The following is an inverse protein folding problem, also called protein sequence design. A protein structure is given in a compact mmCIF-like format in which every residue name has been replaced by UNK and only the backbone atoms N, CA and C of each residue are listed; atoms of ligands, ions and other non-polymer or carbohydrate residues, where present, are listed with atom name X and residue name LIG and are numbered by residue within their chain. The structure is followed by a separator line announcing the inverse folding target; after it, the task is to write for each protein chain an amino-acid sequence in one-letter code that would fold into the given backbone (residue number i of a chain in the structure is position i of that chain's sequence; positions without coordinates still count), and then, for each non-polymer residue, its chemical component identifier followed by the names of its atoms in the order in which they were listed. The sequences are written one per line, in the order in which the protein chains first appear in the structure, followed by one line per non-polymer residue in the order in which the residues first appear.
data_IF_696264838291
#
_entry.id   IF_696264838291
#
_cell.length_a   1.000
_cell.length_b   1.000
_cell.length_c   1.000
_cell.angle_alpha   90.00
_cell.angle_beta   90.00
_cell.angle_gamma   90.00
#
_symmetry.space_group_name_H-M   'P 1'
#
loop_
_entity.id
_entity.type
_entity.pdbx_description
1 polymer ?
#
# COMPACT_ATOMS: atom_id res chain seq x y z
N UNK A 1 10.87 -19.11 18.28
CA UNK A 1 9.63 -18.37 19.28
C UNK A 1 9.30 -19.32 20.49
N UNK A 2 9.55 -20.46 20.89
CA UNK A 2 9.05 -21.63 21.47
C UNK A 2 10.24 -21.34 23.03
N UNK A 3 10.98 -20.46 22.89
CA UNK A 3 11.80 -19.82 24.00
C UNK A 3 10.40 -18.44 25.31
N UNK A 4 9.60 -18.08 24.49
CA UNK A 4 9.05 -17.18 25.48
C UNK A 4 7.88 -17.77 26.08
N UNK A 5 7.21 -18.73 25.21
CA UNK A 5 6.52 -19.55 25.95
C UNK A 5 6.76 -20.74 26.83
N UNK A 6 7.44 -21.28 27.13
CA UNK A 6 8.51 -21.67 27.98
C UNK A 6 9.21 -21.18 29.49
N UNK A 7 9.14 -19.69 28.92
CA UNK A 7 9.62 -18.92 29.98
C UNK A 7 8.87 -18.31 30.72
N UNK A 8 6.91 -18.16 30.17
CA UNK A 8 5.52 -17.74 30.77
C UNK A 8 5.26 -18.95 31.39
N UNK A 9 5.06 -19.92 31.31
CA UNK A 9 4.75 -20.92 31.46
C UNK A 9 5.58 -21.31 32.99
N UNK A 10 6.62 -21.36 32.61
CA UNK A 10 7.48 -21.50 34.45
C UNK A 10 7.53 -20.70 35.31
N UNK A 11 7.56 -19.57 34.86
CA UNK A 11 7.23 -18.13 35.49
C UNK A 11 5.68 -18.15 35.91
N UNK A 12 4.34 -18.80 35.74
CA UNK A 12 3.63 -18.66 36.25
C UNK A 12 3.29 -20.12 37.03
N UNK A 13 3.78 -21.02 36.98
CA UNK A 13 4.37 -22.34 38.09
C UNK A 13 4.68 -21.76 39.30
N UNK A 14 6.01 -20.80 38.98
CA UNK A 14 6.69 -20.43 40.04
C UNK A 14 5.90 -19.19 41.27
N UNK A 15 5.05 -18.68 40.56
CA UNK A 15 4.04 -18.07 41.17
C UNK A 15 2.87 -18.61 41.89
N UNK A 16 2.83 -19.89 41.58
CA UNK A 16 1.46 -21.20 42.35
C UNK A 16 0.64 -21.57 41.31
N UNK A 17 0.62 -20.54 40.27
CA UNK A 17 -0.69 -20.79 38.90
C UNK A 17 -0.65 -22.47 38.81
N UNK A 18 -1.68 -23.32 38.62
CA UNK A 18 -1.96 -24.99 38.04
C UNK A 18 -2.19 -24.62 36.49
N UNK A 19 -1.01 -25.20 36.02
CA UNK A 19 -1.90 -25.06 34.69
C UNK A 19 -3.03 -26.22 34.12
N UNK A 20 -3.70 -25.65 33.20
CA UNK A 20 -5.12 -26.44 33.37
C UNK A 20 -4.78 -27.31 31.80
N UNK A 21 -3.66 -27.26 30.93
CA UNK A 21 -3.66 -28.05 30.01
C UNK A 21 -2.04 -27.86 29.93
N UNK A 22 -1.25 -28.77 29.46
CA UNK A 22 0.03 -28.80 29.20
C UNK A 22 0.03 -27.81 28.02
N UNK A 23 1.45 -27.18 27.56
CA UNK A 23 1.64 -25.92 26.92
C UNK A 23 1.69 -26.74 25.73
N UNK A 24 0.85 -25.97 24.89
CA UNK A 24 1.18 -26.02 23.19
C UNK A 24 2.54 -25.58 22.57
N UNK A 25 3.21 -26.20 21.50
CA UNK A 25 4.28 -25.81 20.94
C UNK A 25 4.08 -25.52 19.34
N UNK A 26 3.53 -24.80 19.07
CA UNK A 26 3.19 -24.43 17.61
C UNK A 26 4.61 -24.35 16.93
N UNK A 27 4.81 -24.46 15.51
CA UNK A 27 6.19 -25.12 14.87
C UNK A 27 5.43 -24.54 13.34
N UNK A 28 6.14 -23.06 13.28
CA UNK A 28 6.01 -22.62 11.77
C UNK A 28 6.97 -23.44 10.67
N UNK A 29 7.80 -24.14 11.11
CA UNK A 29 8.39 -24.87 10.30
C UNK A 29 7.58 -26.43 9.90
N UNK A 30 6.78 -26.69 10.47
CA UNK A 30 6.08 -28.07 10.56
C UNK A 30 5.23 -27.93 8.74
N UNK A 31 5.11 -28.82 8.10
CA UNK A 31 3.91 -28.91 7.16
C UNK A 31 3.21 -28.17 7.41
N UNK A 32 2.39 -28.80 8.24
CA UNK A 32 0.98 -28.04 8.76
C UNK A 32 1.00 -26.82 9.59
N UNK A 33 2.44 -26.30 8.84
CA UNK A 33 2.68 -24.92 10.05
C UNK A 33 2.31 -25.15 11.48
N UNK A 34 1.90 -23.82 12.17
CA UNK A 34 1.72 -23.74 13.69
C UNK A 34 0.05 -24.25 13.87
N UNK A 35 -0.73 -24.42 12.98
CA UNK A 35 -2.13 -24.75 13.17
C UNK A 35 -2.00 -26.49 13.54
N UNK A 36 -1.33 -27.49 12.96
CA UNK A 36 -0.89 -28.51 13.51
C UNK A 36 -1.22 -28.92 14.61
N UNK A 37 -0.38 -28.18 15.45
CA UNK A 37 -0.01 -28.42 16.97
C UNK A 37 -1.21 -27.23 17.69
N UNK A 38 -1.67 -26.17 17.34
CA UNK A 38 -3.15 -25.01 18.02
C UNK A 38 -4.25 -25.75 17.76
N UNK A 39 -4.91 -26.71 16.86
CA UNK A 39 -6.00 -27.38 16.63
C UNK A 39 -6.50 -28.11 17.48
N UNK A 40 -5.37 -29.16 17.76
CA UNK A 40 -6.13 -30.47 18.81
C UNK A 40 -5.56 -30.17 20.01
N UNK A 41 -4.98 -28.77 20.36
CA UNK A 41 -4.72 -28.01 21.70
C UNK A 41 -6.00 -27.63 21.75
N UNK A 42 -6.37 -26.50 21.05
CA UNK A 42 -7.63 -25.73 21.04
C UNK A 42 -8.69 -26.50 21.33
N UNK A 43 -8.92 -27.89 21.46
CA UNK A 43 -9.85 -28.73 21.33
C UNK A 43 -9.89 -29.28 22.87
N UNK A 44 -8.60 -29.63 23.14
CA UNK A 44 -8.35 -30.01 24.68
C UNK A 44 -8.81 -29.07 25.13
N UNK A 45 -8.39 -27.73 25.21
CA UNK A 45 -8.24 -26.80 26.37
C UNK A 45 -10.15 -26.63 26.14
N UNK A 46 -10.94 -26.58 25.15
CA UNK A 46 -12.41 -26.25 25.04
C UNK A 46 -12.94 -27.47 25.99
N UNK A 47 -12.66 -28.54 25.82
CA UNK A 47 -12.45 -29.70 26.23
C UNK A 47 -12.26 -29.70 28.22
N UNK A 48 -11.25 -29.02 28.35
CA UNK A 48 -11.20 -29.11 30.06
C UNK A 48 -12.02 -28.04 30.62
N UNK A 49 -12.33 -26.54 29.52
CA UNK A 49 -13.03 -25.40 30.32
C UNK A 49 -14.44 -26.03 30.39
N UNK A 50 -15.10 -27.04 29.44
CA UNK A 50 -16.51 -27.27 29.31
C UNK A 50 -16.39 -28.11 30.77
N UNK A 51 -15.40 -29.11 30.76
CA UNK A 51 -15.42 -29.98 32.36
C UNK A 51 -15.46 -28.86 33.57
N UNK A 52 -14.47 -27.54 33.86
CA UNK A 52 -14.32 -26.85 34.43
C UNK A 52 -16.16 -26.52 35.03
N UNK A 53 -16.33 -25.74 33.91
CA UNK A 53 -17.78 -24.83 34.21
C UNK A 53 -18.57 -25.21 32.94
N UNK A 54 -19.19 -25.98 32.78
CA UNK A 54 -20.05 -25.96 31.87
C UNK A 54 -21.19 -25.09 31.46
N UNK A 55 -21.53 -24.04 32.30
CA UNK A 55 -22.63 -23.15 32.55
C UNK A 55 -22.21 -21.61 31.66
N UNK A 56 -20.50 -21.93 31.85
CA UNK A 56 -20.21 -20.47 31.06
C UNK A 56 -19.02 -21.09 29.89
N UNK A 57 -18.81 -22.28 29.70
CA UNK A 57 -17.79 -22.61 28.46
C UNK A 57 -18.99 -23.52 28.14
N UNK A 58 -19.01 -23.57 26.47
CA UNK A 58 -19.65 -25.06 25.69
C UNK A 58 -18.77 -25.63 25.26
N UNK A 59 -19.45 -26.66 25.13
CA UNK A 59 -18.54 -27.91 25.06
C UNK A 59 -17.76 -28.19 23.54
N UNK A 60 -16.80 -28.99 23.65
CA UNK A 60 -15.73 -29.29 21.97
C UNK A 60 -16.72 -29.29 20.80
N UNK A 61 -17.83 -30.22 20.99
CA UNK A 61 -18.94 -30.43 20.22
C UNK A 61 -19.72 -29.30 20.34
N UNK A 62 -19.61 -28.30 20.65
CA UNK A 62 -20.86 -26.98 20.56
C UNK A 62 -20.48 -26.73 19.08
N UNK A 63 -20.90 -27.35 18.31
CA UNK A 63 -21.49 -26.66 16.72
C UNK A 63 -22.67 -25.88 17.29
N UNK A 64 -22.46 -24.36 16.80
CA UNK A 64 -23.87 -23.56 17.10
C UNK A 64 -24.57 -24.42 16.46
N UNK A 65 -25.50 -24.81 16.78
CA UNK A 65 -27.08 -25.53 16.54
C UNK A 65 -27.34 -24.26 15.04
N UNK A 66 -27.10 -22.67 15.13
CA UNK A 66 -27.75 -22.50 14.20
C UNK A 66 -25.90 -21.55 13.35
N UNK A 67 -24.89 -22.61 12.59
CA UNK A 67 -24.41 -22.35 11.39
C UNK A 67 -25.06 -21.87 10.41
N UNK A 68 -26.10 -21.31 10.54
CA UNK A 68 -27.42 -20.99 9.57
C UNK A 68 -27.55 -19.00 9.54
N UNK A 69 -26.85 -18.85 10.16
CA UNK A 69 -26.53 -17.38 10.24
C UNK A 69 -24.85 -16.85 11.21
N UNK A 70 -24.26 -16.79 9.89
CA UNK A 70 -22.93 -16.00 10.02
C UNK A 70 -23.49 -14.37 10.61
N UNK A 71 -23.00 -14.40 12.15
CA UNK A 71 -23.57 -12.79 12.84
C UNK A 71 -22.88 -11.70 11.90
N UNK A 72 -23.45 -10.70 12.44
CA UNK A 72 -22.90 -9.58 11.43
C UNK A 72 -21.81 -9.26 11.38
N UNK A 73 -20.70 -8.39 10.21
CA UNK A 73 -19.68 -8.67 10.44
C UNK A 73 -19.37 -7.45 11.89
N UNK A 74 -18.09 -7.62 12.38
CA UNK A 74 -17.76 -7.16 13.65
C UNK A 74 -17.31 -5.53 13.44
N UNK A 75 -17.14 -5.24 12.08
CA UNK A 75 -16.95 -3.47 11.38
C UNK A 75 -18.07 -3.05 10.84
N UNK A 76 -18.44 -1.83 10.77
CA UNK A 76 -19.48 -1.10 9.70
C UNK A 76 -18.98 -0.41 8.82
N UNK A 77 -18.59 -0.28 7.81
CA UNK A 77 -17.99 0.64 6.71
C UNK A 77 -19.09 1.07 6.13
N UNK A 78 -18.80 3.27 6.34
CA UNK A 78 -19.70 4.01 6.40
C UNK A 78 -19.55 4.60 4.85
N UNK A 79 -20.17 4.89 3.92
CA UNK A 79 -19.98 5.03 2.61
C UNK A 79 -20.06 7.01 2.85
N UNK A 80 -19.40 7.81 2.22
CA UNK A 80 -19.45 9.17 2.32
C UNK A 80 -19.65 9.51 0.93
N UNK A 81 -20.77 10.83 0.53
CA UNK A 81 -20.33 11.73 -0.30
C UNK A 81 -19.31 12.23 -0.47
N UNK A 82 -18.78 12.52 -1.69
CA UNK A 82 -17.34 13.15 -2.08
C UNK A 82 -18.23 14.57 -1.92
N UNK A 83 -18.70 15.47 -2.03
CA UNK A 83 -19.06 16.60 -2.31
C UNK A 83 -19.20 17.20 -0.73
N UNK A 84 -19.33 16.26 0.56
CA UNK A 84 -19.27 16.34 2.24
C UNK A 84 -17.92 16.61 3.11
N UNK A 85 -17.36 16.03 2.18
CA UNK A 85 -15.78 15.87 2.49
C UNK A 85 -14.89 17.12 2.73
N UNK A 86 -14.40 17.84 3.10
CA UNK A 86 -13.96 18.84 3.22
C UNK A 86 -12.66 18.69 2.61
N UNK A 87 -11.55 19.36 1.68
CA UNK A 87 -10.39 18.90 1.09
C UNK A 87 -9.76 19.47 2.29
N UNK A 88 -8.70 18.79 2.91
CA UNK A 88 -7.55 18.91 3.53
C UNK A 88 -6.49 19.29 2.68
N UNK A 89 -6.54 19.64 1.73
CA UNK A 89 -5.76 19.86 0.55
C UNK A 89 -5.49 20.96 -0.02
N UNK A 90 -5.83 21.93 0.92
CA UNK A 90 -6.26 23.37 0.75
C UNK A 90 -5.19 23.92 0.83
N UNK A 91 -3.94 23.37 2.01
CA UNK A 91 -3.03 24.06 3.00
C UNK A 91 -1.81 22.89 3.22
N UNK A 92 -2.00 21.65 3.47
CA UNK A 92 -1.22 20.99 3.50
C UNK A 92 0.41 20.59 2.32
N UNK A 93 1.61 19.89 2.75
CA UNK A 93 2.25 20.06 1.97
C UNK A 93 1.70 18.45 1.35
N UNK A 94 2.09 18.35 0.04
CA UNK A 94 2.04 16.66 -0.80
C UNK A 94 2.54 15.66 0.19
N UNK A 95 3.35 15.83 0.76
CA UNK A 95 3.97 14.60 1.86
C UNK A 95 3.39 14.66 2.92
N UNK A 96 2.95 15.74 3.85
CA UNK A 96 2.19 15.75 5.12
C UNK A 96 0.55 14.96 4.53
N UNK A 97 -0.26 15.09 3.13
CA UNK A 97 -0.90 14.71 2.85
C UNK A 97 -1.05 12.94 2.56
N UNK A 98 -0.34 12.44 2.31
CA UNK A 98 0.08 11.02 1.88
C UNK A 98 0.52 10.94 3.31
N UNK A 99 1.01 11.67 4.53
CA UNK A 99 1.43 10.58 5.72
C UNK A 99 -0.34 10.66 6.37
N UNK A 100 -0.77 11.80 6.29
CA UNK A 100 -2.04 11.68 7.23
C UNK A 100 -2.77 10.47 6.29
N UNK A 101 -3.05 10.04 5.00
CA UNK A 101 -3.94 9.12 4.45
C UNK A 101 -3.38 7.95 4.97
N UNK A 102 -1.91 7.93 4.58
CA UNK A 102 -1.49 6.75 5.07
C UNK A 102 -1.42 6.18 7.02
N UNK A 103 -1.97 7.39 7.74
CA UNK A 103 -2.12 7.07 9.13
C UNK A 103 -3.66 6.91 9.23
N UNK A 104 -4.32 7.27 8.68
CA UNK A 104 -5.88 7.15 8.25
C UNK A 104 -6.56 6.39 8.13
N UNK A 105 -5.70 5.47 7.04
CA UNK A 105 -6.21 4.25 6.47
C UNK A 105 -5.76 3.08 7.59
N UNK A 106 -4.21 2.74 7.35
CA UNK A 106 -4.01 2.13 8.58
C UNK A 106 -4.62 1.86 9.93
N UNK A 107 -4.92 3.34 10.41
CA UNK A 107 -5.45 3.08 11.65
C UNK A 107 -6.89 3.13 11.56
N UNK A 108 -7.76 2.88 10.68
CA UNK A 108 -9.06 2.18 10.30
C UNK A 108 -8.88 0.57 10.00
N UNK A 109 -7.97 0.11 10.29
CA UNK A 109 -7.94 -1.53 9.81
C UNK A 109 -7.92 -1.78 11.14
N UNK A 110 -9.16 -2.98 11.43
CA UNK A 110 -9.16 -3.56 12.47
C UNK A 110 -8.61 -4.85 13.07
N UNK A 111 -7.14 -5.21 12.08
CA UNK A 111 -6.18 -5.90 13.06
C UNK A 111 -5.37 -4.69 14.08
N UNK A 112 -4.62 -5.09 15.04
CA UNK A 112 -3.87 -4.95 16.10
C UNK A 112 -2.13 -4.73 15.09
N UNK A 113 -2.42 -3.51 14.98
CA UNK A 113 -0.81 -2.84 14.34
C UNK A 113 -0.26 -2.41 15.81
N UNK A 114 1.05 -2.36 15.74
CA UNK A 114 1.51 -1.80 16.84
C UNK A 114 1.22 0.21 16.97
N UNK A 115 1.22 0.91 17.93
CA UNK A 115 1.28 2.33 17.44
C UNK A 115 2.43 2.83 16.88
N UNK A 116 3.71 2.73 16.60
CA UNK A 116 4.96 2.61 15.85
C UNK A 116 4.80 2.44 14.62
N UNK A 117 3.70 1.34 13.95
CA UNK A 117 3.79 1.21 12.46
C UNK A 117 2.24 1.41 11.84
N UNK A 118 2.01 2.14 12.51
CA UNK A 118 0.78 3.42 11.58
C UNK A 118 0.83 4.56 10.88
N UNK A 119 1.84 5.57 11.38
CA UNK A 119 2.45 6.84 10.65
C UNK A 119 3.79 6.31 10.06
N UNK A 120 4.40 6.55 8.87
CA UNK A 120 5.59 6.65 8.59
C UNK A 120 6.63 7.68 9.30
N UNK A 121 7.68 7.37 9.66
CA UNK A 121 8.64 7.85 10.55
C UNK A 121 9.46 8.67 9.06
N UNK A 122 9.22 8.66 8.20
CA UNK A 122 9.75 9.83 6.83
C UNK A 122 9.63 8.46 5.43
N UNK A 123 9.44 9.94 4.72
CA UNK A 123 9.37 9.70 3.26
C UNK A 123 10.99 9.73 2.44
N UNK A 124 11.24 8.69 1.68
CA UNK A 124 12.80 8.44 0.95
C UNK A 124 12.50 8.69 0.14
N UNK A 125 13.17 9.52 -0.96
CA UNK A 125 13.07 9.29 -2.82
C UNK A 125 14.25 8.32 -3.08
N UNK A 126 13.91 7.55 -3.65
CA UNK A 126 14.92 7.13 -4.55
C UNK A 126 15.61 7.43 -5.72
N UNK A 127 17.39 7.45 -5.43
CA UNK A 127 17.84 8.61 -6.03
C UNK A 127 18.54 7.92 -6.92
N UNK A 128 18.75 6.34 -6.42
CA UNK A 128 19.58 5.35 -7.42
C UNK A 128 19.35 3.37 -6.87
N UNK A 129 19.23 2.91 -8.27
CA UNK A 129 18.27 1.89 -8.76
C UNK A 129 19.70 1.05 -9.51
N UNK A 130 20.60 -0.11 -8.83
CA UNK A 130 22.12 -0.47 -9.48
C UNK A 130 22.40 -1.84 -9.33
N UNK A 131 21.47 -2.44 -10.55
CA UNK A 131 22.58 -4.14 -10.17
C UNK A 131 24.00 -4.12 -9.63
N UNK A 132 23.73 -4.93 -8.59
CA UNK A 132 25.22 -5.58 -8.67
C UNK A 132 25.45 -6.86 -8.77
N UNK A 133 24.53 -7.77 -9.48
CA UNK A 133 24.77 -9.15 -10.28
C UNK A 133 24.90 -8.84 -11.43
N UNK A 134 26.12 -9.66 -12.43
CA UNK A 134 26.08 -9.55 -13.44
C UNK A 134 25.18 -10.27 -14.41
N UNK A 135 24.48 -9.50 -15.45
CA UNK A 135 23.66 -9.99 -16.35
C UNK A 135 24.18 -11.65 -16.79
N UNK A 136 22.64 -12.09 -16.60
CA UNK A 136 22.55 -13.92 -16.92
C UNK A 136 22.91 -14.40 -15.34
N UNK A 137 23.51 -13.75 -14.30
CA UNK A 137 23.23 -14.47 -13.05
C UNK A 137 21.54 -14.91 -12.75
N UNK A 138 21.58 -16.33 -11.93
CA UNK A 138 20.44 -16.42 -11.45
C UNK A 138 19.41 -15.20 -10.48
N UNK A 139 20.40 -14.24 -10.22
CA UNK A 139 19.54 -13.49 -8.91
C UNK A 139 19.60 -12.00 -9.18
N UNK A 140 18.98 -12.19 -9.16
CA UNK A 140 18.83 -10.22 -9.38
C UNK A 140 19.17 -9.12 -7.91
N UNK A 141 20.22 -8.96 -7.83
CA UNK A 141 20.69 -8.56 -6.34
C UNK A 141 20.63 -6.64 -6.49
N UNK A 142 20.88 -5.85 -6.39
CA UNK A 142 20.56 -4.54 -6.43
C UNK A 142 20.86 -3.64 -5.54
N UNK A 143 21.31 -2.58 -5.55
CA UNK A 143 22.09 -1.62 -4.66
C UNK A 143 20.97 -0.22 -4.98
N UNK A 144 20.26 0.33 -3.76
CA UNK A 144 19.13 1.18 -3.96
C UNK A 144 19.48 2.41 -2.95
N UNK A 145 19.59 3.55 -3.22
CA UNK A 145 20.25 4.62 -2.46
C UNK A 145 18.81 5.82 -2.55
N UNK A 146 18.52 6.11 -1.05
CA UNK A 146 17.42 6.59 -1.41
C UNK A 146 17.89 8.19 -0.54
N UNK A 147 17.16 9.45 -0.77
CA UNK A 147 17.71 10.80 -0.27
C UNK A 147 16.36 11.03 0.97
N UNK A 148 16.53 11.74 1.53
CA UNK A 148 15.58 11.63 2.96
C UNK A 148 14.36 13.29 2.24
N UNK A 149 13.89 13.10 2.05
CA UNK A 149 13.01 14.40 1.71
C UNK A 149 11.82 14.96 2.70
N UNK A 150 11.77 14.59 4.14
CA UNK A 150 11.19 14.71 4.92
C UNK A 150 11.63 15.14 6.29
N UNK A 151 11.35 14.86 7.56
CA UNK A 151 11.92 14.45 8.53
C UNK A 151 13.28 14.21 8.52
N UNK A 152 14.57 14.48 8.96
CA UNK A 152 16.13 13.83 8.82
C UNK A 152 15.73 12.75 10.08
N UNK A 153 15.87 11.65 9.74
CA UNK A 153 16.12 10.30 10.36
C UNK A 153 17.47 9.67 10.70
N UNK A 154 17.83 10.19 11.99
CA UNK A 154 19.66 9.19 12.51
C UNK A 154 19.46 8.13 12.15
N UNK A 155 20.67 7.41 12.00
CA UNK A 155 20.71 6.07 12.27
C UNK A 155 22.37 5.65 12.12
N UNK A 156 22.75 4.55 12.93
CA UNK A 156 23.92 3.75 13.28
C UNK A 156 24.12 2.84 11.91
N UNK A 157 25.42 2.58 11.60
CA UNK A 157 25.87 1.34 10.89
C UNK A 157 25.45 -0.16 11.82
N UNK A 158 24.31 -0.68 11.17
CA UNK A 158 23.89 -2.03 11.67
C UNK A 158 22.30 -1.71 12.05
N UNK A 159 21.51 -0.30 11.83
CA UNK A 159 20.52 -0.61 12.28
C UNK A 159 19.63 -1.24 10.63
N UNK A 160 18.10 -1.25 10.79
CA UNK A 160 17.44 -1.54 9.87
C UNK A 160 16.34 -0.44 9.96
N UNK A 161 15.61 -0.52 8.48
CA UNK A 161 14.81 0.50 7.83
C UNK A 161 13.35 -0.51 7.63
N UNK A 162 12.46 0.37 8.01
CA UNK A 162 11.06 -1.03 7.93
C UNK A 162 10.42 -0.08 6.86
N UNK A 163 10.40 -0.79 5.52
CA UNK A 163 9.54 -0.39 4.29
C UNK A 163 8.64 -0.61 4.28
N UNK A 164 7.22 0.30 3.88
CA UNK A 164 6.17 -0.12 4.10
C UNK A 164 5.60 -0.10 2.07
N UNK A 165 5.71 -1.20 1.62
CA UNK A 165 5.84 -1.44 0.00
C UNK A 165 3.81 -0.68 -0.17
N UNK A 166 3.58 -0.56 -1.26
CA UNK A 166 2.56 -0.49 -2.12
C UNK A 166 2.27 -1.85 -2.83
N UNK A 167 0.77 -2.20 -3.23
CA UNK A 167 0.14 -2.96 -3.79
C UNK A 167 0.18 -3.06 -5.41
N UNK A 168 0.22 -3.95 -6.32
CA UNK A 168 0.25 -3.45 -7.68
C UNK A 168 -0.88 -2.95 -8.13
N UNK A 169 -0.90 -2.24 -8.71
CA UNK A 169 -1.98 -1.00 -9.09
C UNK A 169 -3.01 -2.02 -9.93
N UNK A 170 -2.63 -3.08 -10.92
CA UNK A 170 -3.50 -3.56 -11.59
C UNK A 170 -3.92 -4.66 -10.80
N UNK A 171 -3.48 -5.29 -9.95
CA UNK A 171 -4.09 -6.19 -8.73
C UNK A 171 -5.18 -5.57 -8.04
N UNK A 172 -5.18 -4.48 -7.48
CA UNK A 172 -6.11 -3.41 -6.65
C UNK A 172 -7.40 -3.24 -7.54
N UNK A 173 -6.84 -2.80 -8.89
CA UNK A 173 -8.07 -2.54 -9.79
C UNK A 173 -8.85 -3.61 -10.02
N UNK A 174 -8.35 -5.04 -10.52
CA UNK A 174 -8.98 -6.36 -10.74
C UNK A 174 -10.18 -6.70 -9.23
N UNK A 175 -9.70 -6.38 -7.75
CA UNK A 175 -9.73 -6.76 -6.95
C UNK A 175 -10.96 -5.84 -6.49
N UNK A 176 -11.14 -4.19 -6.93
CA UNK A 176 -12.00 -3.56 -6.54
C UNK A 176 -13.62 -4.19 -7.38
N UNK A 177 -12.77 -4.37 -8.51
CA UNK A 177 -13.37 -4.83 -9.43
C UNK A 177 -14.41 -6.09 -9.71
N UNK A 178 -13.48 -6.72 -8.88
CA UNK A 178 -14.19 -8.27 -8.87
C UNK A 178 -15.73 -8.40 -7.52
N UNK A 179 -14.99 -7.20 -6.63
CA UNK A 179 -15.61 -6.84 -5.22
C UNK A 179 -17.16 -5.84 -5.82
N UNK A 180 -17.04 -5.42 -7.06
CA UNK A 180 -17.90 -4.68 -7.77
C UNK A 180 -18.25 -3.15 -6.25
N UNK A 181 -17.10 -2.64 -6.10
CA UNK A 181 -16.53 -1.37 -5.42
C UNK A 181 -16.72 -0.49 -6.55
N UNK A 182 -16.67 0.98 -5.54
CA UNK A 182 -15.96 2.39 -6.37
C UNK A 182 -15.47 2.83 -5.77
N UNK A 183 -14.27 2.68 -6.66
CA UNK A 183 -12.81 3.17 -6.07
C UNK A 183 -12.68 4.44 -5.53
N UNK A 184 -13.58 5.39 -5.94
CA UNK A 184 -13.39 6.49 -5.41
C UNK A 184 -14.30 6.61 -4.28
N UNK A 185 -15.09 5.92 -4.21
CA UNK A 185 -15.81 6.24 -2.82
C UNK A 185 -15.22 6.80 -1.44
N UNK A 186 -15.42 7.76 -1.02
CA UNK A 186 -15.22 7.60 0.67
C UNK A 186 -15.52 6.96 1.85
N UNK A 187 -14.49 6.34 2.45
CA UNK A 187 -14.76 5.40 3.24
C UNK A 187 -14.43 6.24 4.83
N UNK A 188 -14.98 5.26 5.65
CA UNK A 188 -14.94 4.83 6.90
C UNK A 188 -14.83 3.41 7.44
N UNK A 189 -13.85 2.99 8.13
CA UNK A 189 -14.09 1.63 8.79
C UNK A 189 -14.44 2.06 10.31
N UNK A 190 -15.81 1.01 10.78
CA UNK A 190 -15.66 1.48 12.80
C UNK A 190 -15.81 0.11 13.04
N UNK A 191 -15.69 -0.17 14.38
CA UNK A 191 -16.23 -1.07 15.14
C UNK A 191 -17.75 -1.42 15.12
N UNK A 192 -18.68 -1.87 14.73
CA UNK A 192 -20.36 -2.16 15.57
C UNK A 192 -20.50 -1.87 16.90
N UNK A 193 -19.53 -2.76 17.90
CA UNK A 193 -19.83 -2.98 19.06
C UNK A 193 -18.46 -1.91 19.74
N UNK A 194 -18.40 -0.99 20.20
CA UNK A 194 -17.99 -0.12 21.00
C UNK A 194 -17.55 -0.88 22.75
N UNK A 195 -16.50 -1.96 22.51
CA UNK A 195 -16.19 -2.35 23.52
C UNK A 195 -15.11 -0.94 23.94
N UNK A 196 -15.14 -1.01 25.38
CA UNK A 196 -14.82 0.61 26.04
C UNK A 196 -13.48 0.79 26.35
N UNK A 197 -12.78 0.25 25.19
CA UNK A 197 -11.26 0.29 24.69
C UNK A 197 -10.78 1.90 24.33
N UNK A 198 -10.14 2.17 24.96
CA UNK A 198 -8.96 3.41 24.13
C UNK A 198 -8.90 3.45 22.42
N UNK A 199 -8.45 2.43 21.90
CA UNK A 199 -8.40 1.88 20.62
C UNK A 199 -9.47 2.26 19.77
N UNK A 200 -10.87 1.70 20.13
CA UNK A 200 -12.23 2.06 19.43
C UNK A 200 -12.54 3.67 19.41
N UNK A 201 -12.22 4.48 20.55
CA UNK A 201 -12.49 5.88 20.34
C UNK A 201 -11.85 6.50 19.57
N UNK A 202 -10.12 6.14 19.25
CA UNK A 202 -9.47 6.68 18.17
C UNK A 202 -10.34 6.57 16.99
N UNK A 203 -10.56 5.41 16.70
CA UNK A 203 -11.19 4.70 15.34
C UNK A 203 -12.91 5.26 14.96
N UNK A 204 -13.00 6.33 15.67
CA UNK A 204 -14.70 7.08 15.60
C UNK A 204 -14.39 8.31 15.01
N UNK A 205 -13.05 9.26 15.34
CA UNK A 205 -12.73 10.37 14.57
C UNK A 205 -12.51 10.69 13.69
N UNK A 206 -12.22 9.71 12.35
CA UNK A 206 -11.02 9.97 11.40
C UNK A 206 -11.69 10.34 10.19
N UNK A 207 -11.08 11.02 9.44
CA UNK A 207 -11.03 11.46 8.25
C UNK A 207 -11.41 10.55 7.23
N UNK A 208 -12.85 10.70 6.33
CA UNK A 208 -13.01 9.35 5.22
C UNK A 208 -12.11 9.16 4.11
N UNK A 209 -10.77 8.37 3.59
CA UNK A 209 -10.44 7.97 2.68
C UNK A 209 -10.89 6.96 1.57
N UNK A 210 -10.45 7.43 0.41
CA UNK A 210 -10.70 7.03 -1.10
C UNK A 210 -10.95 5.20 -0.47
N UNK A 211 -11.54 4.73 -1.05
CA UNK A 211 -11.40 2.99 -0.55
C UNK A 211 -10.61 2.11 -1.63
N UNK A 212 -9.99 2.95 -2.62
CA UNK A 212 -8.41 2.20 -3.27
C UNK A 212 -7.65 2.44 -2.60
N UNK A 213 -7.33 3.76 -1.93
CA UNK A 213 -5.85 4.09 -0.89
C UNK A 213 -6.29 2.92 0.39
N UNK A 214 -7.49 2.96 1.06
CA UNK A 214 -7.68 1.77 2.03
C UNK A 214 -7.32 0.52 1.81
N UNK A 215 -7.87 -0.29 0.16
CA UNK A 215 -7.57 -1.85 -0.38
C UNK A 215 -5.61 -1.61 -0.37
N UNK A 216 -5.40 -0.95 -0.89
CA UNK A 216 -3.95 -0.52 -1.29
C UNK A 216 -2.75 -0.56 0.07
N UNK A 217 -3.11 0.29 0.70
CA UNK A 217 -2.52 -0.24 2.04
C UNK A 217 -2.27 -1.28 3.47
N UNK A 218 -3.89 -1.25 3.59
CA UNK A 218 -4.12 -2.25 4.34
C UNK A 218 -4.53 -3.94 3.72
N UNK A 219 -4.80 -4.24 2.79
CA UNK A 219 -4.75 -5.83 2.51
C UNK A 219 -3.84 -6.46 2.30
N UNK A 220 -3.95 -7.56 3.10
CA UNK A 220 -2.63 -8.66 2.38
C UNK A 220 -3.40 -9.95 2.35
N UNK A 221 -2.26 -11.01 2.52
CA UNK A 221 -3.06 -12.32 2.10
C UNK A 221 -3.30 -12.95 3.59
N UNK A 222 -4.82 -13.10 3.33
CA UNK A 222 -5.01 -14.47 4.44
C UNK A 222 -6.75 -14.70 3.60
N UNK A 223 -6.64 -16.04 3.94
CA UNK A 223 -8.07 -16.54 3.58
C UNK A 223 -9.00 -17.30 4.54
N UNK A 224 -9.72 -16.75 4.64
CA UNK A 224 -11.01 -17.84 5.81
C UNK A 224 -12.20 -18.75 4.56
N UNK A 225 -11.68 -19.57 4.15
CA UNK A 225 -12.43 -20.64 3.15
C UNK A 225 -13.99 -21.26 4.19
N UNK A 226 -13.94 -20.94 5.37
CA UNK A 226 -15.15 -21.22 6.05
C UNK A 226 -16.09 -20.23 5.81
N UNK A 227 -15.64 -19.18 5.91
CA UNK A 227 -16.68 -17.71 6.00
C UNK A 227 -17.18 -17.70 4.88
N UNK A 228 -15.90 -17.84 3.57
CA UNK A 228 -16.61 -17.95 1.93
C UNK A 228 -17.13 -18.75 1.89
N UNK A 229 -17.64 -20.09 2.65
CA UNK A 229 -18.35 -21.14 2.19
C UNK A 229 -20.12 -19.97 2.37
N UNK A 230 -19.88 -19.57 3.15
CA UNK A 230 -21.59 -18.92 2.86
C UNK A 230 -22.10 -18.05 2.46
N UNK A 231 -20.90 -17.42 1.89
CA UNK A 231 -21.30 -16.31 0.74
C UNK A 231 -21.07 -17.03 -0.95
N UNK A 232 -20.94 -18.58 -0.92
CA UNK A 232 -20.79 -18.97 -2.28
C UNK A 232 -22.65 -19.43 -2.48
N UNK A 233 -22.90 -19.12 -3.17
CA UNK A 233 -24.00 -19.57 -4.55
C UNK A 233 -24.13 -20.78 -5.33
N UNK A 234 -22.88 -21.24 -5.73
CA UNK A 234 -22.71 -22.65 -6.49
C UNK A 234 -22.46 -23.96 -5.13
N UNK A 235 -23.36 -24.68 -5.22
CA UNK A 235 -23.31 -26.36 -4.20
C UNK A 235 -22.17 -26.72 -4.14
N UNK A 236 -21.63 -26.89 -5.67
CA UNK A 236 -20.07 -27.40 -5.59
C UNK A 236 -18.69 -26.61 -5.00
N UNK A 237 -18.97 -25.59 -5.37
CA UNK A 237 -18.05 -24.32 -4.52
C UNK A 237 -18.11 -24.14 -2.79
N UNK A 238 -19.54 -24.67 -2.49
CA UNK A 238 -19.60 -24.42 -1.20
C UNK A 238 -19.42 -25.65 0.12
N UNK A 239 -19.15 -27.00 -0.92
CA UNK A 239 -19.00 -27.81 -0.41
C UNK A 239 -17.00 -27.58 -1.06
N UNK A 240 -16.65 -27.63 -1.52
CA UNK A 240 -15.03 -27.49 -1.69
C UNK A 240 -14.67 -26.57 -0.62
N UNK A 241 -15.31 -25.24 -0.53
CA UNK A 241 -14.64 -24.11 0.36
C UNK A 241 -15.13 -24.89 1.88
N UNK A 242 -15.91 -26.12 2.45
CA UNK A 242 -16.51 -26.28 3.54
C UNK A 242 -15.50 -27.44 3.96
N UNK A 243 -14.98 -28.43 2.65
CA UNK A 243 -14.28 -29.32 2.71
C UNK A 243 -12.34 -28.67 3.24
N UNK A 244 -11.97 -27.49 2.79
CA UNK A 244 -11.08 -26.45 3.01
C UNK A 244 -10.61 -26.42 4.18
N UNK A 245 -12.22 -25.94 5.04
CA UNK A 245 -12.21 -26.02 6.60
C UNK A 245 -12.09 -27.06 7.19
N UNK A 246 -12.36 -28.18 6.91
CA UNK A 246 -12.40 -29.25 7.57
C UNK A 246 -11.20 -30.06 8.10
N UNK A 247 -10.91 -30.48 9.13
CA UNK A 247 -9.75 -31.30 9.19
C UNK A 247 -9.05 -32.09 8.46
N UNK A 248 -10.02 -32.81 7.74
CA UNK A 248 -9.78 -33.65 5.99
C UNK A 248 -9.06 -32.96 5.27
N UNK A 249 -9.28 -32.04 4.90
CA UNK A 249 -9.11 -30.82 3.39
C UNK A 249 -8.28 -30.21 3.67
N UNK A 250 -7.17 -29.92 5.01
CA UNK A 250 -6.28 -29.63 5.07
C UNK A 250 -4.74 -29.59 4.65
N UNK A 251 -4.76 -30.69 4.32
CA UNK A 251 -3.60 -31.14 3.40
C UNK A 251 -3.68 -30.68 2.22
N UNK A 252 -5.06 -30.92 1.43
CA UNK A 252 -5.67 -29.88 0.13
C UNK A 252 -5.27 -28.37 0.04
N UNK A 253 -6.03 -28.28 0.77
CA UNK A 253 -5.59 -26.68 1.08
C UNK A 253 -4.27 -26.20 1.15
N UNK A 254 -3.31 -27.14 2.38
CA UNK A 254 -2.07 -26.75 1.99
C UNK A 254 -1.52 -26.84 0.61
N UNK A 255 -1.79 -27.35 -0.01
CA UNK A 255 -1.90 -27.72 -1.17
C UNK A 255 -1.99 -26.27 -2.63
N UNK A 256 -3.22 -26.15 -2.41
CA UNK A 256 -4.16 -25.25 -2.71
C UNK A 256 -3.64 -23.69 -2.64
N UNK A 257 -3.52 -23.71 -1.69
CA UNK A 257 -3.15 -22.07 -0.99
C UNK A 257 -1.69 -21.68 -0.43
N UNK A 258 -1.19 -22.82 0.37
CA UNK A 258 -0.19 -22.27 1.28
C UNK A 258 1.14 -22.62 0.18
N UNK A 259 1.01 -23.82 -0.76
CA UNK A 259 2.02 -23.82 -1.66
C UNK A 259 2.65 -23.07 -2.14
N UNK A 260 1.26 -22.92 -2.89
CA UNK A 260 1.09 -21.69 -4.35
C UNK A 260 0.90 -20.41 -4.11
N UNK A 261 0.71 -19.69 -2.65
CA UNK A 261 1.10 -18.57 -2.34
C UNK A 261 -0.28 -17.86 -2.87
N UNK A 262 -1.48 -18.28 -3.15
CA UNK A 262 -2.56 -17.81 -3.68
C UNK A 262 -3.33 -16.48 -2.81
N UNK A 263 -3.45 -15.33 -3.57
CA UNK A 263 -4.35 -14.50 -3.26
C UNK A 263 -5.31 -14.41 -2.64
N UNK A 264 -6.23 -13.77 -2.39
CA UNK A 264 -7.66 -13.42 -2.29
C UNK A 264 -8.20 -12.85 -3.17
N UNK A 265 -8.03 -12.06 -4.22
CA UNK A 265 -8.59 -12.43 -5.34
C UNK A 265 -8.14 -13.01 -6.68
N UNK A 266 -7.35 -14.63 -6.18
CA UNK A 266 -6.67 -15.51 -7.03
C UNK A 266 -7.83 -16.98 -6.94
N UNK A 267 -8.23 -16.64 -5.36
CA UNK A 267 -9.37 -17.41 -4.79
C UNK A 267 -10.81 -16.58 -5.34
N UNK A 268 -11.06 -15.99 -5.04
CA UNK A 268 -12.02 -15.06 -5.58
C UNK A 268 -12.60 -15.31 -7.77
N UNK A 269 -11.46 -15.23 -7.81
CA UNK A 269 -11.82 -16.01 -9.33
C UNK A 269 -11.73 -16.67 -9.89
N UNK A 270 -11.18 -18.16 -8.66
CA UNK A 270 -10.96 -19.70 -8.67
C UNK A 270 -12.61 -20.54 -7.95
N UNK A 271 -13.43 -19.44 -7.28
CA UNK A 271 -14.64 -19.70 -6.82
C UNK A 271 -15.52 -18.30 -7.16
N UNK A 272 -16.02 -18.32 -8.67
CA UNK A 272 -16.66 -17.23 -9.08
C UNK A 272 -18.36 -16.91 -8.27
N UNK A 273 -18.60 -17.98 -7.60
CA UNK A 273 -19.62 -18.00 -7.29
C UNK A 273 -20.14 -17.00 -5.70
N UNK A 274 -18.96 -16.98 -5.31
CA UNK A 274 -18.49 -16.32 -3.96
C UNK A 274 -18.92 -14.83 -4.36
N UNK A 275 -19.78 -14.09 -3.77
CA UNK A 275 -19.77 -12.72 -3.16
C UNK A 275 -20.05 -12.29 -1.96
N UNK A 276 -18.91 -11.98 -1.28
CA UNK A 276 -18.28 -11.48 -0.19
C UNK A 276 -19.01 -9.93 0.33
N UNK A 277 -19.18 -9.59 1.13
CA UNK A 277 -19.62 -8.48 1.36
C UNK A 277 -17.73 -7.87 1.91
N UNK A 278 -17.92 -6.47 1.77
CA UNK A 278 -16.63 -5.60 1.55
C UNK A 278 -16.16 -5.83 3.66
N UNK A 279 -17.18 -5.56 4.10
CA UNK A 279 -17.03 -5.46 5.47
C UNK A 279 -16.32 -6.66 6.02
N UNK A 280 -16.66 -8.20 5.35
CA UNK A 280 -15.95 -9.48 5.93
C UNK A 280 -14.80 -9.48 5.32
N UNK A 281 -14.21 -8.94 3.86
CA UNK A 281 -12.97 -8.80 3.38
C UNK A 281 -11.93 -8.17 4.26
N UNK A 282 -12.43 -6.74 4.60
CA UNK A 282 -11.84 -5.96 5.91
C UNK A 282 -11.44 -6.75 7.10
N UNK A 283 -12.06 -7.02 7.87
CA UNK A 283 -11.97 -8.07 9.14
C UNK A 283 -11.00 -8.97 9.19
N UNK A 284 -11.01 -9.98 7.83
CA UNK A 284 -10.46 -11.36 7.93
C UNK A 284 -9.26 -10.87 7.42
N UNK A 285 -9.12 -9.86 6.31
CA UNK A 285 -7.63 -9.82 5.62
C UNK A 285 -6.57 -8.99 7.08
N UNK A 286 -5.90 -9.51 7.04
CA UNK A 286 -4.38 -8.58 8.00
C UNK A 286 -3.81 -7.94 7.18
N UNK A 287 -3.40 -6.59 8.02
CA UNK A 287 -2.99 -5.43 7.55
C UNK A 287 -1.61 -5.49 6.91
N UNK A 288 -1.57 -4.79 6.08
CA UNK A 288 -0.12 -4.51 4.87
C UNK A 288 1.08 -4.59 5.85
N UNK A 289 2.07 -5.58 5.91
CA UNK A 289 3.37 -5.42 6.84
C UNK A 289 4.44 -4.91 6.41
N UNK A 290 4.93 -4.00 7.29
CA UNK A 290 6.23 -3.46 6.49
C UNK A 290 7.05 -4.67 6.52
N UNK A 291 8.19 -4.66 5.65
CA UNK A 291 9.38 -4.46 5.19
C UNK A 291 10.94 -4.29 6.01
N UNK A 292 11.21 -5.06 6.91
CA UNK A 292 12.86 -4.68 7.58
C UNK A 292 13.59 -5.15 6.47
N UNK A 293 14.91 -4.28 6.22
CA UNK A 293 15.85 -4.13 5.85
C UNK A 293 16.80 -3.68 6.35
N UNK A 294 18.10 -4.36 6.69
CA UNK A 294 19.61 -3.63 6.62
C UNK A 294 20.03 -2.68 5.94
N UNK A 295 20.30 -1.86 6.55
CA UNK A 295 21.04 -0.44 5.94
C UNK A 295 22.32 -1.10 5.67
N UNK A 296 22.65 -0.95 4.55
CA UNK A 296 24.11 -0.59 3.89
C UNK A 296 24.60 0.48 3.42
N UNK A 297 24.72 1.57 4.61
CA UNK A 297 25.60 2.88 4.02
C UNK A 297 25.85 3.59 5.73
N UNK A 298 26.68 4.23 5.52
CA UNK A 298 26.72 4.85 7.04
C UNK A 298 26.20 6.68 7.02
N UNK A 299 26.25 7.54 7.68
CA UNK A 299 25.46 8.29 7.65
C UNK A 299 26.72 9.59 8.37
N UNK A 300 27.85 8.82 8.41
CA UNK A 300 29.43 9.90 8.46
C UNK A 300 29.64 9.95 7.32
N UNK A 301 29.38 9.23 6.40
CA UNK A 301 29.65 9.45 4.50
C UNK A 301 28.84 9.78 4.30
N UNK A 302 27.08 9.46 4.42
CA UNK A 302 26.30 9.73 3.51
C UNK A 302 25.21 10.86 4.47
N UNK A 303 25.33 12.03 4.92
CA UNK A 303 24.68 11.77 6.10
C UNK A 303 22.82 11.75 5.77
N UNK A 304 22.30 12.34 4.74
CA UNK A 304 20.81 12.60 4.13
C UNK A 304 20.82 11.41 3.01
N UNK A 305 21.15 10.25 3.52
CA UNK A 305 21.07 9.20 2.38
C UNK A 305 21.08 7.93 2.84
N UNK A 306 20.29 6.85 2.39
CA UNK A 306 20.18 5.74 3.22
C UNK A 306 20.07 4.66 1.96
N UNK A 307 20.97 3.44 1.96
CA UNK A 307 21.32 2.90 1.07
C UNK A 307 20.72 1.03 1.72
N UNK A 308 20.21 0.54 0.21
CA UNK A 308 19.67 -0.90 0.61
C UNK A 308 20.65 -1.72 -0.20
N UNK A 309 21.14 -3.07 0.03
CA UNK A 309 21.20 -4.25 -0.56
C UNK A 309 20.22 -5.20 -0.38
N UNK A 310 19.31 -5.06 -1.33
CA UNK A 310 17.95 -6.33 -1.82
C UNK A 310 18.47 -6.65 -2.83
N UNK A 311 17.72 -8.36 -2.30
CA UNK A 311 17.91 -9.54 -3.46
C UNK A 311 16.00 -9.62 -3.90
N UNK A 312 16.15 -8.94 -5.11
CA UNK A 312 14.73 -8.60 -5.60
C UNK A 312 14.22 -10.47 -5.51
N UNK A 313 13.53 -10.73 -5.20
CA UNK A 313 12.51 -12.30 -4.84
C UNK A 313 11.81 -12.45 -6.21
N UNK A 314 12.30 -13.54 -7.16
CA UNK A 314 10.91 -14.36 -7.80
C UNK A 314 11.50 -15.62 -7.76
N UNK A 315 10.22 -16.50 -7.72
CA UNK A 315 10.21 -17.82 -7.57
C UNK A 315 8.90 -18.78 -8.56
N UNK A 316 9.09 -19.91 -8.49
CA UNK A 316 8.35 -20.31 -9.56
C UNK A 316 7.42 -21.59 -8.44
N UNK A 317 6.42 -21.50 -8.40
CA UNK A 317 5.64 -22.39 -7.29
C UNK A 317 5.78 -23.71 -8.23
N UNK A 318 5.26 -24.87 -7.30
CA UNK A 318 4.97 -26.04 -7.93
C UNK A 318 4.31 -26.30 -9.37
N UNK A 319 3.00 -25.30 -9.47
CA UNK A 319 2.20 -25.65 -10.36
C UNK A 319 2.81 -24.52 -11.05
N UNK A 320 4.10 -24.15 -11.85
CA UNK A 320 4.97 -23.35 -12.82
C UNK A 320 4.16 -21.84 -12.48
N UNK A 321 3.85 -21.40 -11.59
CA UNK A 321 3.73 -20.11 -11.86
C UNK A 321 4.21 -19.06 -11.23
N UNK A 322 4.78 -18.26 -12.49
CA UNK A 322 5.47 -17.00 -11.49
C UNK A 322 5.47 -15.88 -10.19
N UNK A 323 5.99 -15.60 -9.38
CA UNK A 323 5.23 -14.81 -8.16
C UNK A 323 6.96 -14.03 -7.90
N UNK A 324 6.55 -13.37 -7.02
CA UNK A 324 7.59 -12.28 -6.89
C UNK A 324 7.04 -11.73 -5.58
N UNK A 325 8.59 -11.57 -4.42
CA UNK A 325 7.61 -10.41 -3.41
C UNK A 325 7.28 -9.47 -3.50
N UNK A 326 6.72 -9.15 -2.45
CA UNK A 326 5.68 -7.80 -2.73
C UNK A 326 6.69 -6.32 -2.49
N UNK A 327 7.60 -6.33 -1.35
CA UNK A 327 8.00 -5.20 -1.10
C UNK A 327 9.38 -5.07 -2.45
N UNK A 328 9.75 -6.30 -2.16
CA UNK A 328 11.59 -6.51 -3.07
C UNK A 328 11.08 -5.85 -4.64
N UNK A 329 10.05 -6.34 -5.19
CA UNK A 329 9.32 -6.27 -6.77
C UNK A 329 9.08 -4.91 -6.87
N UNK A 330 8.01 -4.14 -5.55
CA UNK A 330 7.84 -3.10 -5.71
C UNK A 330 9.33 -2.01 -5.72
N UNK A 331 10.17 -2.01 -5.11
CA UNK A 331 11.47 -1.73 -4.60
C UNK A 331 12.30 -1.29 -5.80
N UNK A 332 12.21 -2.51 -6.95
CA UNK A 332 12.47 -3.34 -8.29
C UNK A 332 12.04 -2.19 -9.10
N UNK A 333 10.85 -1.52 -8.80
CA UNK A 333 9.68 -1.49 -10.06
C UNK A 333 10.14 0.35 -9.68
N UNK A 334 10.54 0.67 -8.51
CA UNK A 334 10.41 2.09 -8.45
C UNK A 334 11.01 2.87 -9.03
N UNK A 335 10.58 3.49 -10.45
CA UNK A 335 11.47 4.15 -10.96
C UNK A 335 12.57 5.43 -10.15
N UNK A 336 14.18 4.94 -10.34
CA UNK A 336 14.70 6.83 -9.97
C UNK A 336 14.58 7.43 -11.05
N UNK A 337 13.91 7.65 -12.26
CA UNK A 337 12.72 8.68 -13.03
C UNK A 337 11.49 8.56 -12.11
N UNK A 338 11.41 9.19 -10.81
CA UNK A 338 10.26 9.62 -10.52
C UNK A 338 10.20 10.94 -11.64
N UNK A 339 9.22 10.37 -12.40
CA UNK A 339 8.60 11.96 -13.42
C UNK A 339 7.76 12.62 -12.73
N UNK A 340 8.48 13.55 -12.35
CA UNK A 340 8.67 14.46 -11.30
C UNK A 340 6.80 14.83 -11.05
N UNK A 341 6.13 15.30 -10.16
CA UNK A 341 4.97 16.22 -10.15
C UNK A 341 5.33 17.21 -10.93
N UNK A 342 4.55 17.43 -12.04
CA UNK A 342 4.37 18.39 -13.01
C UNK A 342 5.73 19.01 -14.04
N UNK A 343 6.90 18.80 -13.96
CA UNK A 343 7.98 18.81 -14.71
C UNK A 343 8.45 17.98 -15.83
N UNK A 344 8.27 18.50 -17.22
CA UNK A 344 8.68 17.45 -17.61
C UNK A 344 10.08 18.12 -18.47
N UNK A 345 10.81 17.41 -18.92
CA UNK A 345 12.08 17.17 -19.23
C UNK A 345 12.17 17.31 -20.37
N UNK A 346 12.09 18.74 -21.40
CA UNK A 346 11.65 18.67 -22.97
C UNK A 346 13.58 19.66 -23.38
N UNK A 347 13.73 18.87 -24.15
CA UNK A 347 14.97 18.85 -24.89
C UNK A 347 14.99 19.30 -26.73
N UNK A 348 15.75 20.03 -26.69
CA UNK A 348 15.52 20.74 -28.14
C UNK A 348 17.04 20.70 -28.66
N UNK A 349 17.29 19.18 -29.51
CA UNK A 349 18.81 19.43 -30.44
C UNK A 349 18.82 20.00 -31.64
N UNK A 350 19.59 21.28 -31.39
CA UNK A 350 19.64 21.88 -32.47
C UNK A 350 20.34 21.19 -33.62
N UNK A 351 20.88 20.65 -33.69
CA UNK A 351 21.76 19.71 -34.87
C UNK A 351 21.58 18.31 -35.03
N UNK A 352 20.84 17.54 -34.63
CA UNK A 352 20.96 16.07 -34.51
C UNK A 352 20.09 15.72 -35.68
N UNK A 353 19.19 16.93 -36.53
CA UNK A 353 18.31 16.76 -37.64
C UNK A 353 18.66 18.01 -38.86
N UNK A 354 18.87 17.89 -39.99
CA UNK A 354 18.83 18.78 -41.03
C UNK A 354 18.25 20.16 -40.64
N UNK A 355 17.40 19.94 -40.34
CA UNK A 355 16.39 21.46 -39.63
C UNK A 355 16.73 21.38 -38.18
N UNK A 356 16.71 23.31 -38.01
CA UNK A 356 17.36 23.47 -36.91
C UNK A 356 16.20 23.53 -36.09
N UNK A 357 16.15 23.21 -34.60
CA UNK A 357 15.04 22.57 -34.06
C UNK A 357 16.12 23.37 -31.96
N UNK A 358 14.51 24.43 -32.12
CA UNK A 358 15.08 24.86 -30.62
C UNK A 358 13.59 25.09 -29.88
N UNK A 359 13.74 25.48 -28.44
CA UNK A 359 13.04 24.87 -27.44
C UNK A 359 11.70 26.25 -27.53
N UNK A 360 11.62 27.02 -28.21
CA UNK A 360 9.87 28.19 -29.16
C UNK A 360 9.43 26.12 -29.33
N UNK A 361 9.98 25.55 -30.27
CA UNK A 361 8.98 24.50 -31.57
C UNK A 361 9.02 23.82 -30.53
N UNK A 362 9.46 22.95 -29.00
CA UNK A 362 9.49 21.71 -28.22
C UNK A 362 8.10 22.90 -27.44
N UNK A 363 8.39 24.03 -27.03
CA UNK A 363 6.89 24.73 -26.54
C UNK A 363 5.69 24.47 -27.37
N UNK A 364 5.83 24.62 -28.65
CA UNK A 364 4.67 24.87 -29.81
C UNK A 364 3.89 23.55 -30.02
N UNK A 365 5.23 22.28 -29.42
CA UNK A 365 4.53 20.63 -29.89
C UNK A 365 3.81 20.21 -28.33
N UNK A 366 4.26 21.17 -27.58
CA UNK A 366 3.64 21.32 -25.83
C UNK A 366 2.75 22.45 -25.48
N UNK A 367 1.79 22.74 -26.60
CA UNK A 367 1.08 23.78 -26.40
C UNK A 367 -0.25 23.77 -25.20
N UNK A 368 -0.68 22.83 -25.44
CA UNK A 368 -1.98 22.42 -24.73
C UNK A 368 -1.39 22.38 -23.35
N UNK A 369 -0.38 21.79 -23.01
CA UNK A 369 0.52 21.65 -21.47
C UNK A 369 0.56 22.65 -20.73
N UNK A 370 1.21 23.50 -21.82
CA UNK A 370 1.61 24.77 -20.81
C UNK A 370 0.56 25.30 -20.37
N UNK A 371 -0.55 25.48 -21.49
CA UNK A 371 -1.76 26.02 -21.20
C UNK A 371 -2.37 25.95 -20.05
N UNK A 372 -2.70 24.76 -19.46
CA UNK A 372 -3.20 24.05 -18.59
C UNK A 372 -2.38 24.30 -17.11
N UNK A 373 -0.48 24.35 -17.52
CA UNK A 373 -0.12 24.54 -16.06
C UNK A 373 -0.26 26.32 -16.00
N UNK A 374 -0.35 27.47 -16.76
CA UNK A 374 -0.35 28.76 -16.89
C UNK A 374 -2.28 28.58 -15.75
N UNK A 375 -3.08 28.03 -15.98
CA UNK A 375 -4.39 28.03 -16.08
C UNK A 375 -4.67 27.43 -14.44
N UNK A 376 -3.57 26.72 -13.86
CA UNK A 376 -3.44 26.20 -12.37
C UNK A 376 -2.19 26.98 -12.09
N UNK A 377 -1.83 28.52 -12.49
CA UNK A 377 -1.32 29.64 -11.62
C UNK A 377 0.50 29.48 -11.74
N UNK A 378 0.99 28.71 -12.60
CA UNK A 378 2.27 28.36 -12.48
C UNK A 378 3.02 29.92 -13.04
N UNK A 379 4.27 29.32 -12.55
CA UNK A 379 4.90 30.71 -12.83
C UNK A 379 6.27 30.34 -14.16
N UNK A 380 6.71 31.16 -14.80
CA UNK A 380 7.62 31.29 -16.04
C UNK A 380 8.91 31.56 -15.64
N UNK A 381 9.74 30.77 -15.81
CA UNK A 381 11.29 31.59 -16.15
C UNK A 381 12.34 30.80 -17.19
N UNK A 382 13.06 32.29 -18.01
CA UNK A 382 13.46 32.14 -19.26
C UNK A 382 14.93 32.50 -19.06
N UNK A 383 16.00 31.43 -18.64
CA UNK A 383 17.33 31.81 -18.35
C UNK A 383 18.09 31.18 -19.67
N UNK A 384 19.11 32.39 -20.02
CA UNK A 384 19.75 31.74 -21.03
C UNK A 384 21.30 33.09 -21.59
N UNK A 385 20.91 32.98 -22.77
CA UNK A 385 21.86 34.19 -23.75
C UNK A 385 20.71 35.49 -24.28
N UNK A 386 21.19 36.55 -23.92
CA UNK A 386 20.24 37.74 -23.64
C UNK A 386 19.76 38.06 -25.46
N UNK A 387 20.50 37.39 -26.00
CA UNK A 387 20.51 38.29 -27.96
C UNK A 387 19.25 37.83 -28.62
N UNK A 388 18.94 37.07 -29.02
CA UNK A 388 17.25 36.63 -29.23
C UNK A 388 16.26 35.99 -28.42
N UNK A 389 16.95 34.62 -27.65
CA UNK A 389 16.40 33.54 -26.88
C UNK A 389 15.23 33.83 -26.47
N UNK A 390 15.21 34.86 -25.01
CA UNK A 390 14.05 35.52 -24.15
C UNK A 390 13.09 35.91 -25.38
N UNK A 391 13.10 36.87 -26.01
CA UNK A 391 12.02 37.35 -27.29
C UNK A 391 11.29 36.26 -27.87
N UNK A 392 12.32 35.54 -28.86
CA UNK A 392 11.27 34.32 -29.43
C UNK A 392 10.51 33.43 -28.35
N UNK A 393 10.79 33.17 -26.79
CA UNK A 393 10.16 32.48 -26.15
C UNK A 393 9.06 33.13 -25.97
N UNK A 394 8.97 34.87 -25.45
CA UNK A 394 7.90 35.34 -24.97
C UNK A 394 6.76 35.08 -26.32
N UNK A 395 7.03 35.39 -27.45
CA UNK A 395 5.91 35.66 -28.83
C UNK A 395 5.42 34.05 -28.54
N UNK A 396 6.14 33.41 -28.80
CA UNK A 396 5.57 31.95 -28.28
C UNK A 396 4.88 31.46 -27.46
N UNK A 397 4.80 32.16 -26.45
CA UNK A 397 3.85 32.00 -25.16
C UNK A 397 2.60 32.75 -26.08
N UNK A 398 3.17 33.81 -26.34
CA UNK A 398 1.55 34.84 -27.05
C UNK A 398 0.73 33.76 -27.75
N UNK A 399 1.63 33.30 -28.60
CA UNK A 399 0.89 32.55 -29.55
C UNK A 399 0.26 31.41 -28.81
N UNK A 400 1.11 30.82 -27.93
CA UNK A 400 0.42 29.28 -27.40
C UNK A 400 -0.87 30.02 -26.08
N UNK A 401 -1.06 30.93 -25.65
CA UNK A 401 -2.27 31.59 -24.86
C UNK A 401 -2.90 32.09 -25.89
N UNK A 402 -2.70 32.56 -26.86
CA UNK A 402 -3.81 33.02 -28.36
C UNK A 402 -4.88 32.13 -28.87
N UNK A 403 -3.47 30.92 -28.79
CA UNK A 403 -4.28 29.47 -29.56
C UNK A 403 -5.36 28.58 -28.74
N UNK A 404 -5.07 28.76 -26.95
CA UNK A 404 -5.37 27.57 -26.25
C UNK A 404 -6.41 28.25 -25.48
N UNK A 405 -6.78 29.63 -25.26
CA UNK A 405 -7.74 30.37 -24.73
C UNK A 405 -8.57 30.88 -25.87
N UNK A 406 -8.11 30.76 -27.37
CA UNK A 406 -9.26 30.96 -28.39
C UNK A 406 -9.36 32.55 -28.30
N UNK A 407 -8.27 33.76 -27.72
CA UNK A 407 -8.33 34.65 -27.73
C UNK A 407 -7.55 35.57 -28.74
N UNK A 408 -8.36 36.97 -29.17
CA UNK A 408 -7.10 37.64 -30.08
C UNK A 408 -5.50 37.87 -29.51
N UNK A 409 -4.38 37.56 -29.91
CA UNK A 409 -3.18 37.81 -29.55
C UNK A 409 -3.51 38.94 -28.97
N UNK A 410 -3.77 40.27 -29.15
CA UNK A 410 -3.68 41.04 -27.92
C UNK A 410 -4.42 40.88 -26.66
N UNK A 411 -4.81 40.36 -26.20
CA UNK A 411 -5.66 39.76 -24.99
C UNK A 411 -4.37 39.00 -24.50
N UNK A 412 -3.56 38.02 -25.27
CA UNK A 412 -2.37 37.15 -25.31
C UNK A 412 -1.52 38.10 -24.09
N UNK A 413 -0.78 39.29 -25.23
CA UNK A 413 0.27 40.07 -24.52
C UNK A 413 -0.27 40.54 -23.10
N UNK A 414 -1.79 41.05 -23.21
CA UNK A 414 -2.11 41.96 -21.91
C UNK A 414 -1.40 41.16 -21.00
N UNK A 415 -1.99 39.74 -20.81
CA UNK A 415 -2.68 38.57 -20.14
C UNK A 415 -0.93 38.54 -19.24
N UNK A 416 0.17 38.08 -20.18
CA UNK A 416 1.19 37.70 -19.97
C UNK A 416 1.85 38.70 -19.25
N UNK A 417 1.42 40.29 -19.58
CA UNK A 417 2.27 41.48 -18.95
C UNK A 417 1.83 41.48 -17.80
N UNK A 418 0.58 40.60 -17.11
CA UNK A 418 -0.55 40.68 -16.21
C UNK A 418 0.73 39.91 -15.20
N UNK A 419 1.11 38.67 -15.55
CA UNK A 419 1.78 37.47 -15.21
C UNK A 419 3.32 38.35 -14.39
N UNK A 420 3.89 39.13 -15.44
CA UNK A 420 5.37 39.51 -15.48
C UNK A 420 5.21 40.40 -13.98
N UNK A 421 4.03 41.24 -14.19
CA UNK A 421 3.44 42.39 -12.99
C UNK A 421 3.37 41.81 -11.68
N UNK A 422 2.85 40.45 -11.99
CA UNK A 422 2.79 39.77 -10.94
C UNK A 422 3.81 38.89 -10.47
N UNK A 423 4.87 38.41 -11.06
CA UNK A 423 6.11 38.49 -10.42
C UNK A 423 6.04 36.57 -11.13
N UNK A 424 5.04 36.33 -11.42
CA UNK A 424 4.73 35.13 -12.47
C UNK A 424 5.71 34.76 -13.77
N UNK A 425 6.26 36.04 -14.51
CA UNK A 425 6.97 35.47 -15.59
C UNK A 425 8.52 36.39 -15.34
N UNK A 426 9.43 35.36 -15.21
CA UNK A 426 10.98 36.09 -14.97
C UNK A 426 11.72 35.50 -16.35
N UNK A 427 12.90 36.85 -16.17
CA UNK A 427 13.88 36.33 -17.01
C UNK A 427 15.30 37.02 -16.28
N UNK A 428 15.77 35.95 -16.47
CA UNK A 428 17.42 36.02 -16.00
C UNK A 428 18.34 35.57 -17.30
N UNK A 429 18.88 36.69 -17.87
CA UNK A 429 19.39 36.71 -19.52
C UNK A 429 20.99 37.14 -19.42
N UNK A 430 22.21 36.83 -20.09
CA UNK A 430 23.31 37.23 -19.99
C UNK A 430 24.14 37.33 -21.73
N UNK A 431 24.48 38.19 -21.55
CA UNK A 431 25.35 38.67 -22.92
C UNK A 431 26.73 37.40 -23.06
#
# INVERSE_FOLDING_TARGET
MKFVAKKLDRRLSNLGASALLERGLGDDQHPSGYEGALDPWMSLLWSMLYQINPKFFKGPDFMVPDMKLIDQPKIKITYHDAANVFPLSSIASDIECMEMQIETARSMHPGKLSHSGMRPDCFLKMIKNQFLTRAGCGKDVRHFEFEQVSSLVEYEVGDVVEVLPSQNPEAIDCFIQRCSLNPDAMITVQPREVENDLHTQIISSKVPVKLKTFVELTMDRTLFFQVMSFFASAQHEKERLQYFASPEGRDDLYQYNQKERRTVLEVLEDFPSVQMPFEWLVQLVPPLNQRAFSISSSQLVHPNEVHLTVNVVSWTTPFKRKRAGLCSMWLAGVDTKQKGRGGGFYVAFSRDQPQKMYVQHKMQESSQRIWDLLLKGAAIYVAGSSTKMPAHVLSTLEDIVSKEAGVPKDSAVRWLRALERAGKYLVEAWS
#
